data_IF_158759419366
#
_entry.id   IF_158759419366
#
_cell.length_a   1.000
_cell.length_b   1.000
_cell.length_c   1.000
_cell.angle_alpha   90.00
_cell.angle_beta   90.00
_cell.angle_gamma   90.00
#
_symmetry.space_group_name_H-M   'P 1'
#
loop_
_entity.id
_entity.type
_entity.pdbx_description
1 polymer ?
#
# COMPACT_ATOMS: atom_id res chain seq x y z
N UNK A 1 8.41 -5.67 -13.44
CA UNK A 1 7.30 -4.78 -13.57
C UNK A 1 7.61 -3.83 -14.71
N UNK A 2 8.78 -3.96 -15.84
CA UNK A 2 9.08 -3.42 -16.68
C UNK A 2 8.55 -4.44 -18.03
N UNK A 3 7.77 -5.34 -17.94
CA UNK A 3 6.51 -5.96 -18.69
C UNK A 3 7.77 -7.03 -19.37
N UNK A 4 9.07 -7.40 -19.15
CA UNK A 4 9.66 -8.31 -19.06
C UNK A 4 9.35 -9.34 -18.82
N UNK A 5 10.09 -10.65 -19.38
CA UNK A 5 8.98 -11.99 -19.05
C UNK A 5 10.20 -12.32 -18.01
N UNK A 6 9.64 -12.31 -16.18
CA UNK A 6 10.42 -12.87 -15.30
C UNK A 6 10.57 -14.49 -15.54
N UNK A 7 11.09 -15.24 -15.00
CA UNK A 7 11.23 -16.54 -14.46
C UNK A 7 10.64 -17.05 -13.95
N UNK A 8 9.60 -16.51 -12.53
CA UNK A 8 9.18 -16.83 -12.13
C UNK A 8 7.93 -15.75 -12.20
N UNK A 9 6.94 -15.89 -11.06
CA UNK A 9 6.21 -14.76 -10.17
C UNK A 9 6.88 -14.13 -9.28
N UNK A 10 7.05 -12.55 -8.90
CA UNK A 10 7.54 -12.74 -8.00
C UNK A 10 6.69 -13.22 -6.57
N UNK A 11 7.23 -13.03 -5.35
CA UNK A 11 6.82 -13.36 -3.92
C UNK A 11 7.06 -11.81 -2.74
N UNK A 12 5.98 -11.87 -1.91
CA UNK A 12 5.90 -10.72 -0.50
C UNK A 12 5.25 -11.13 0.29
N UNK A 13 5.92 -11.55 1.42
CA UNK A 13 5.21 -11.96 2.64
C UNK A 13 4.14 -11.19 3.44
N UNK A 14 4.50 -9.95 3.00
CA UNK A 14 3.72 -8.81 3.52
C UNK A 14 5.12 -8.31 4.50
N UNK A 15 3.97 -7.82 5.95
CA UNK A 15 4.56 -7.20 6.81
C UNK A 15 4.15 -7.40 8.48
N UNK A 16 4.27 -8.83 8.48
CA UNK A 16 3.22 -9.40 9.86
C UNK A 16 3.96 -8.82 10.97
N UNK A 17 2.73 -8.86 12.05
CA UNK A 17 2.81 -7.79 12.74
C UNK A 17 3.81 -8.48 14.04
N UNK A 18 4.18 -7.97 14.88
CA UNK A 18 5.43 -8.18 15.96
C UNK A 18 5.17 -9.32 16.66
N UNK A 19 4.03 -9.88 16.76
CA UNK A 19 3.56 -10.68 17.35
C UNK A 19 4.02 -12.11 16.43
N UNK A 20 3.31 -12.27 15.33
CA UNK A 20 3.77 -13.37 14.31
C UNK A 20 4.84 -13.41 14.08
N UNK A 21 5.48 -12.30 13.80
CA UNK A 21 7.27 -12.47 13.55
C UNK A 21 7.95 -12.77 15.12
N UNK A 22 7.77 -12.66 16.39
CA UNK A 22 8.15 -13.48 16.90
C UNK A 22 7.68 -15.06 17.16
N UNK A 23 5.97 -15.41 16.70
CA UNK A 23 6.19 -16.82 16.40
C UNK A 23 6.90 -17.52 15.53
N UNK A 24 7.07 -16.70 14.54
CA UNK A 24 7.72 -17.37 13.33
C UNK A 24 9.09 -17.56 13.43
N UNK A 25 9.82 -16.74 14.28
CA UNK A 25 11.46 -16.32 14.97
C UNK A 25 11.71 -17.74 15.95
N UNK A 26 10.79 -17.89 17.00
CA UNK A 26 10.73 -19.13 17.65
C UNK A 26 10.60 -20.33 17.08
N UNK A 27 9.75 -20.44 15.64
CA UNK A 27 9.78 -21.90 14.81
C UNK A 27 10.49 -22.17 14.12
N UNK A 28 11.74 -21.21 14.01
CA UNK A 28 12.48 -21.10 13.01
C UNK A 28 13.96 -20.98 13.36
N UNK A 29 14.16 -20.96 14.72
CA UNK A 29 15.73 -20.53 15.69
C UNK A 29 15.61 -19.32 14.38
N UNK A 30 15.13 -18.62 14.26
CA UNK A 30 15.98 -17.19 13.33
C UNK A 30 15.61 -15.68 14.74
N UNK A 31 16.21 -14.80 14.48
CA UNK A 31 15.87 -13.27 15.28
C UNK A 31 15.59 -12.69 14.78
N UNK A 32 14.97 -12.08 13.37
CA UNK A 32 14.50 -10.89 12.64
C UNK A 32 13.71 -11.21 11.66
N UNK A 33 12.71 -9.81 11.09
CA UNK A 33 12.08 -10.43 10.13
C UNK A 33 12.43 -10.36 8.73
N UNK A 34 14.09 -10.00 8.44
CA UNK A 34 15.16 -10.53 7.67
C UNK A 34 15.06 -11.89 7.07
N UNK A 35 15.39 -12.33 8.72
CA UNK A 35 15.84 -14.15 8.32
C UNK A 35 14.45 -14.74 7.68
N UNK A 36 13.31 -14.53 8.08
CA UNK A 36 11.69 -15.19 7.52
C UNK A 36 11.83 -15.15 6.74
N UNK A 37 12.06 -13.53 5.91
CA UNK A 37 12.12 -13.52 4.71
C UNK A 37 13.28 -13.72 4.04
N UNK A 38 14.06 -14.19 4.22
CA UNK A 38 15.10 -14.48 3.29
C UNK A 38 15.15 -16.28 3.24
N UNK A 39 14.48 -17.06 4.58
CA UNK A 39 13.89 -18.23 4.71
C UNK A 39 13.06 -18.51 3.39
N UNK A 40 11.91 -17.57 3.44
CA UNK A 40 10.95 -17.59 2.47
C UNK A 40 11.51 -17.70 0.99
N UNK A 41 12.38 -17.18 0.89
CA UNK A 41 12.61 -16.33 -0.36
C UNK A 41 12.03 -15.40 -1.03
N UNK A 42 11.42 -14.38 0.00
CA UNK A 42 10.80 -13.08 -0.24
C UNK A 42 11.59 -11.82 -1.35
N UNK A 43 11.11 -11.19 -2.15
CA UNK A 43 11.90 -10.78 -3.26
C UNK A 43 11.83 -8.88 -2.53
N UNK A 44 10.59 -8.86 -2.12
CA UNK A 44 10.71 -7.69 -1.87
C UNK A 44 11.13 -7.10 -0.26
N UNK A 45 11.25 -6.07 -0.46
CA UNK A 45 11.56 -5.23 1.07
C UNK A 45 10.90 -3.89 1.21
N UNK A 46 10.03 -3.30 1.88
CA UNK A 46 9.15 -2.37 2.38
C UNK A 46 9.57 -1.96 3.53
N UNK A 47 10.54 -0.28 3.07
CA UNK A 47 11.02 0.57 3.82
C UNK A 47 10.59 1.64 3.87
N UNK A 48 9.92 2.43 4.80
CA UNK A 48 9.08 4.05 4.23
C UNK A 48 9.65 4.67 5.10
N UNK A 49 9.62 6.05 5.12
CA UNK A 49 9.68 6.68 6.09
C UNK A 49 8.88 6.71 7.28
N UNK A 50 8.90 6.34 8.29
CA UNK A 50 7.90 6.34 9.22
C UNK A 50 7.61 8.19 9.55
N UNK A 51 6.08 8.09 9.97
CA UNK A 51 5.38 9.28 10.51
C UNK A 51 5.88 9.09 12.10
N UNK A 52 7.36 9.46 12.75
CA UNK A 52 7.53 9.39 14.07
C UNK A 52 8.75 10.36 14.05
N UNK A 53 9.18 10.95 15.13
CA UNK A 53 10.20 12.14 15.98
C UNK A 53 11.44 12.02 14.84
N UNK A 54 11.96 10.49 14.43
CA UNK A 54 13.21 10.66 13.72
C UNK A 54 13.04 11.50 12.60
N UNK A 55 11.63 11.14 11.96
CA UNK A 55 11.56 11.47 10.06
C UNK A 55 11.02 13.40 10.50
N UNK A 56 10.10 13.48 11.75
CA UNK A 56 9.99 15.08 11.53
C UNK A 56 10.45 15.65 12.92
N UNK A 57 11.44 15.94 12.67
CA UNK A 57 12.19 17.05 13.46
C UNK A 57 11.50 18.70 13.91
N UNK A 58 10.37 18.71 14.44
CA UNK A 58 9.89 20.10 14.41
C UNK A 58 10.34 20.42 15.83
N UNK A 59 11.21 21.96 15.71
CA UNK A 59 12.05 22.39 17.36
C UNK A 59 10.48 22.27 18.35
N UNK A 60 9.42 23.01 18.19
CA UNK A 60 8.98 22.95 19.08
C UNK A 60 8.21 21.50 19.71
N UNK A 61 8.67 20.56 18.99
CA UNK A 61 7.95 19.34 18.99
C UNK A 61 6.67 18.24 18.55
N UNK A 62 6.18 19.54 17.57
CA UNK A 62 4.81 18.97 17.22
C UNK A 62 5.06 17.47 16.27
N UNK A 63 3.80 17.07 16.18
CA UNK A 63 3.60 15.86 15.30
C UNK A 63 4.09 15.99 14.41
N UNK A 64 4.12 14.87 12.63
CA UNK A 64 3.88 15.24 11.57
C UNK A 64 2.48 15.27 11.35
N UNK A 65 1.72 14.71 12.14
CA UNK A 65 0.22 14.18 11.48
C UNK A 65 -0.60 14.06 13.19
N UNK A 66 -0.87 15.52 13.34
CA UNK A 66 -1.61 15.49 14.70
C UNK A 66 -3.18 15.44 14.46
N UNK A 67 -3.58 15.32 13.61
CA UNK A 67 -5.19 14.75 13.20
C UNK A 67 -5.21 13.64 13.37
N UNK A 68 -4.18 12.86 13.15
CA UNK A 68 -4.23 11.36 13.72
C UNK A 68 -4.32 10.92 15.20
N UNK A 69 -3.63 11.39 15.71
CA UNK A 69 -3.67 11.66 17.29
C UNK A 69 -5.10 12.19 17.87
N UNK A 70 -5.48 13.09 17.33
CA UNK A 70 -6.89 13.79 17.65
C UNK A 70 -7.74 13.12 17.41
N UNK A 71 -8.12 11.84 16.73
CA UNK A 71 -8.79 11.61 15.68
C UNK A 71 -8.51 9.61 15.39
N UNK A 72 -7.84 8.84 15.69
CA UNK A 72 -7.27 8.27 15.59
C UNK A 72 -7.72 6.64 14.96
N UNK A 73 -9.54 6.77 15.16
CA UNK A 73 -10.29 5.96 13.97
C UNK A 73 -10.79 6.74 12.71
N UNK A 74 -10.85 7.89 12.76
CA UNK A 74 -11.72 8.47 11.46
C UNK A 74 -13.05 8.63 11.51
N UNK A 75 -13.38 8.03 12.83
CA UNK A 75 -15.09 7.61 12.81
C UNK A 75 -15.55 9.14 13.68
N UNK A 76 -14.72 10.03 14.40
CA UNK A 76 -15.64 10.87 15.10
C UNK A 76 -15.14 12.17 14.65
N UNK A 77 -16.04 13.49 14.90
CA UNK A 77 -15.30 15.02 14.41
C UNK A 77 -13.74 14.94 14.66
N UNK A 78 -12.87 15.59 13.68
CA UNK A 78 -11.67 15.52 13.80
C UNK A 78 -11.70 17.15 13.72
N UNK A 79 -10.25 17.87 13.77
CA UNK A 79 -9.75 18.81 13.83
C UNK A 79 -10.27 20.24 12.88
N UNK A 80 -10.88 19.39 11.69
CA UNK A 80 -11.54 20.39 10.77
C UNK A 80 -12.54 20.03 10.67
N UNK A 81 -13.08 19.44 11.30
CA UNK A 81 -14.79 19.35 11.01
C UNK A 81 -15.68 20.26 10.90
N UNK A 82 -15.18 21.57 11.49
CA UNK A 82 -15.87 22.69 11.94
C UNK A 82 -15.73 23.51 10.70
N UNK A 83 -14.70 23.43 9.69
CA UNK A 83 -13.93 24.42 8.93
C UNK A 83 -14.99 24.22 7.53
N UNK A 84 -15.79 25.64 7.26
CA UNK A 84 -16.48 25.74 6.08
C UNK A 84 -16.44 26.50 4.95
N UNK A 85 -15.37 27.14 5.10
CA UNK A 85 -14.29 28.07 4.28
C UNK A 85 -12.97 27.63 3.86
N UNK A 86 -12.46 28.00 2.32
CA UNK A 86 -11.04 28.12 2.07
C UNK A 86 -10.14 28.44 3.12
N UNK A 87 -10.47 30.01 3.33
CA UNK A 87 -9.36 30.77 4.35
C UNK A 87 -9.21 30.14 5.27
N UNK A 88 -10.35 29.37 5.99
CA UNK A 88 -10.22 28.82 7.18
C UNK A 88 -9.32 27.82 7.21
N UNK A 89 -9.21 26.90 6.17
CA UNK A 89 -8.17 26.09 5.88
C UNK A 89 -6.76 26.55 5.76
N UNK A 90 -6.55 27.68 5.18
CA UNK A 90 -5.35 28.51 4.92
C UNK A 90 -4.98 28.62 6.95
N UNK A 91 -5.84 28.89 7.11
CA UNK A 91 -5.12 29.09 9.07
C UNK A 91 -4.76 28.11 9.83
N UNK A 92 -4.94 26.71 9.30
CA UNK A 92 -4.41 25.81 10.10
C UNK A 92 -2.65 25.78 10.35
N UNK A 93 -2.35 24.90 10.98
CA UNK A 93 -0.93 24.48 11.02
C UNK A 93 -0.44 23.33 10.66
N UNK A 94 -0.57 23.31 9.31
CA UNK A 94 0.13 22.15 8.55
C UNK A 94 1.27 22.07 8.45
N UNK A 95 1.74 20.35 8.44
CA UNK A 95 3.04 20.30 8.93
C UNK A 95 4.16 20.94 7.57
N UNK A 96 5.38 20.96 7.99
CA UNK A 96 6.58 22.09 7.34
C UNK A 96 7.99 21.15 6.37
N UNK A 97 8.00 21.27 5.33
CA UNK A 97 8.93 20.13 4.92
C UNK A 97 10.50 20.13 5.23
N UNK A 98 10.82 21.33 5.46
CA UNK A 98 12.04 21.67 6.37
C UNK A 98 12.14 20.94 7.76
N UNK A 99 11.56 20.31 8.40
CA UNK A 99 11.62 19.51 9.51
C UNK A 99 11.59 17.91 9.36
N UNK A 100 11.91 17.91 7.75
CA UNK A 100 12.05 15.89 7.71
C UNK A 100 13.29 15.73 7.47
N UNK A 101 13.49 14.61 8.05
CA UNK A 101 15.23 14.06 7.91
C UNK A 101 14.50 12.62 7.50
N UNK A 102 15.56 12.15 7.00
CA UNK A 102 15.17 10.91 5.86
C UNK A 102 16.94 9.85 6.38
N UNK A 103 17.53 10.20 7.26
CA UNK A 103 18.76 9.43 7.00
C UNK A 103 18.48 8.19 7.78
N UNK A 104 17.53 7.99 8.56
CA UNK A 104 17.52 6.46 9.18
C UNK A 104 16.52 5.33 8.18
N UNK A 105 16.00 6.02 7.20
CA UNK A 105 15.25 5.39 6.37
C UNK A 105 16.16 5.32 4.85
N UNK A 106 17.32 6.18 4.80
CA UNK A 106 18.41 6.14 3.71
C UNK A 106 19.41 4.82 3.98
N UNK A 107 19.51 5.35 5.35
CA UNK A 107 20.47 3.96 5.87
C UNK A 107 19.88 2.44 5.85
N UNK A 108 18.83 2.62 6.48
CA UNK A 108 18.18 1.34 6.38
C UNK A 108 18.26 0.79 4.75
N UNK A 109 17.54 1.29 3.71
CA UNK A 109 17.76 1.27 2.43
C UNK A 109 19.23 0.91 1.95
N UNK A 110 20.24 1.27 2.24
CA UNK A 110 21.37 1.83 1.60
C UNK A 110 22.00 0.22 2.31
N UNK A 111 21.56 -0.66 3.12
CA UNK A 111 22.11 -1.65 4.06
C UNK A 111 21.48 -2.96 3.03
N UNK A 112 20.52 -2.94 2.37
CA UNK A 112 19.92 -3.78 1.85
C UNK A 112 20.62 -4.85 0.81
N UNK A 113 20.23 -5.61 0.26
CA UNK A 113 20.90 -6.44 -0.54
C UNK A 113 19.93 -6.30 -1.87
N UNK A 114 20.17 -7.23 -2.70
CA UNK A 114 19.84 -6.95 -3.84
C UNK A 114 18.52 -7.45 -4.14
N UNK A 115 17.50 -6.82 -3.52
CA UNK A 115 15.89 -7.07 -3.25
C UNK A 115 14.86 -6.17 -4.16
N UNK A 116 13.76 -6.10 -4.55
CA UNK A 116 12.74 -5.03 -4.45
C UNK A 116 12.65 -4.17 -3.71
N UNK A 117 12.79 -2.94 -3.36
CA UNK A 117 12.63 -1.97 -2.90
C UNK A 117 11.06 -1.34 -2.92
N UNK A 118 10.27 -1.45 -1.81
CA UNK A 118 9.01 -0.49 -2.01
C UNK A 118 9.18 0.73 -0.78
N UNK A 119 9.47 1.36 -1.23
CA UNK A 119 9.58 3.16 -0.41
C UNK A 119 8.34 4.31 -0.75
N UNK A 120 9.44 5.45 -0.51
CA UNK A 120 8.53 6.80 -0.31
C UNK A 120 7.58 7.01 1.17
N UNK A 121 6.61 8.08 0.90
CA UNK A 121 5.93 8.04 1.87
C UNK A 121 4.98 7.70 1.34
N UNK A 122 4.02 7.09 2.90
CA UNK A 122 3.00 6.41 2.27
C UNK A 122 1.93 7.04 1.98
N UNK A 123 1.93 8.10 2.13
CA UNK A 123 0.89 9.36 1.52
C UNK A 123 -0.76 9.06 1.80
N UNK A 124 -1.35 8.58 3.07
CA UNK A 124 -2.43 8.43 3.38
C UNK A 124 -3.66 9.59 3.13
N UNK A 125 -3.84 10.13 1.84
CA UNK A 125 -4.51 11.59 2.01
C UNK A 125 -5.89 11.14 2.37
N UNK A 126 -6.35 9.98 2.10
CA UNK A 126 -7.97 9.98 2.18
C UNK A 126 -8.13 9.48 3.93
N UNK A 127 -7.20 9.33 4.27
CA UNK A 127 -7.52 8.22 5.63
C UNK A 127 -7.15 9.91 6.47
N UNK A 128 -6.18 10.40 6.18
CA UNK A 128 -5.63 12.22 6.39
C UNK A 128 -6.82 13.03 6.52
N UNK A 129 -7.96 12.84 5.59
CA UNK A 129 -9.11 13.35 5.50
C UNK A 129 -10.14 13.04 6.21
N UNK A 130 -10.13 11.77 6.27
CA UNK A 130 -11.10 11.20 7.51
C UNK A 130 -10.59 11.50 8.70
N UNK A 131 -9.18 11.31 9.43
CA UNK A 131 -9.10 11.64 10.76
C UNK A 131 -8.94 13.47 10.98
N UNK A 132 -8.96 14.23 9.63
CA UNK A 132 -9.22 15.87 10.24
C UNK A 132 -10.58 16.16 10.28
N UNK A 133 -11.77 15.55 9.47
CA UNK A 133 -12.89 15.44 9.63
C UNK A 133 -13.88 14.70 10.22
N UNK A 134 -13.72 13.65 10.24
CA UNK A 134 -14.02 12.48 10.57
C UNK A 134 -15.07 11.61 9.07
N UNK A 135 -15.05 10.45 9.13
CA UNK A 135 -15.84 9.96 7.18
C UNK A 135 -17.21 10.28 7.32
N UNK A 136 -18.11 10.50 8.08
CA UNK A 136 -19.24 11.35 7.80
C UNK A 136 -19.84 12.39 7.32
N UNK A 137 -18.97 13.44 8.09
CA UNK A 137 -18.70 14.94 8.05
C UNK A 137 -17.84 15.03 6.45
N UNK A 138 -16.51 13.88 5.80
CA UNK A 138 -15.87 13.84 5.06
C UNK A 138 -16.50 14.13 3.52
N UNK A 139 -17.62 12.67 3.68
CA UNK A 139 -18.41 12.32 2.56
C UNK A 139 -19.32 13.48 2.35
N UNK A 140 -20.20 13.58 3.66
CA UNK A 140 -21.17 15.19 3.10
C UNK A 140 -20.85 16.25 2.81
N UNK A 141 -19.17 16.95 3.29
CA UNK A 141 -19.02 17.86 2.96
C UNK A 141 -18.08 17.93 1.18
N UNK A 142 -17.91 16.74 0.79
CA UNK A 142 -17.55 16.36 -0.56
C UNK A 142 -18.57 17.01 -1.43
N UNK A 143 -20.12 17.25 -1.04
CA UNK A 143 -20.78 17.35 -1.81
C UNK A 143 -21.73 19.06 -1.18
N UNK A 144 -21.36 19.39 -0.02
CA UNK A 144 -21.71 20.64 0.47
C UNK A 144 -20.57 21.62 0.52
N UNK A 145 -19.54 21.15 0.80
CA UNK A 145 -18.58 21.86 0.33
C UNK A 145 -17.33 21.57 -0.22
N UNK A 146 -17.25 21.22 -1.54
CA UNK A 146 -16.58 20.65 -2.20
C UNK A 146 -14.95 21.38 -2.65
N UNK A 147 -15.17 22.79 -2.39
CA UNK A 147 -14.00 23.57 -2.51
C UNK A 147 -13.34 23.52 -0.83
N UNK A 148 -13.92 23.31 0.12
CA UNK A 148 -13.16 23.09 1.40
C UNK A 148 -12.12 21.83 1.17
N UNK A 149 -13.01 20.88 0.69
CA UNK A 149 -12.20 19.25 0.41
C UNK A 149 -11.05 19.42 -0.36
N UNK A 150 -10.87 20.23 -1.45
CA UNK A 150 -9.86 20.58 -2.79
C UNK A 150 -9.23 20.91 -1.66
N UNK A 151 -9.38 22.33 -1.28
CA UNK A 151 -8.11 22.71 -0.77
C UNK A 151 -7.20 22.34 0.52
N UNK A 152 -8.05 21.40 1.62
CA UNK A 152 -7.54 20.47 2.05
C UNK A 152 -6.44 19.24 1.63
N UNK A 153 -6.69 18.82 0.24
CA UNK A 153 -6.21 17.99 -0.60
C UNK A 153 -4.80 18.60 -1.37
N UNK A 154 -5.36 20.32 -1.38
CA UNK A 154 -4.30 21.03 -2.16
C UNK A 154 -3.17 20.77 -0.94
N UNK A 155 -3.13 21.39 0.23
CA UNK A 155 -2.19 21.44 1.47
C UNK A 155 -1.66 20.06 1.74
N UNK A 156 -2.34 19.25 1.81
CA UNK A 156 -2.07 18.00 2.21
C UNK A 156 -1.40 16.74 1.45
N UNK A 157 -1.91 17.07 -0.26
CA UNK A 157 -0.83 16.07 -1.13
C UNK A 157 0.48 16.74 -2.06
N UNK A 158 -0.02 18.02 -1.72
CA UNK A 158 1.37 19.05 -1.80
C UNK A 158 2.35 18.68 -1.27
N UNK A 159 2.10 18.55 0.21
CA UNK A 159 3.05 18.40 1.17
C UNK A 159 3.97 17.02 1.08
N UNK A 160 3.01 16.09 0.67
CA UNK A 160 3.31 14.86 0.34
C UNK A 160 4.18 14.98 -0.99
N UNK A 161 4.02 15.25 -1.89
CA UNK A 161 4.80 15.25 -2.89
C UNK A 161 5.71 16.06 -3.07
N UNK A 162 5.80 17.15 -2.17
CA UNK A 162 7.49 17.74 -2.06
C UNK A 162 8.06 17.08 -1.08
N UNK A 163 7.24 16.25 0.40
CA UNK A 163 8.27 15.22 0.95
C UNK A 163 8.82 14.46 0.17
N UNK A 164 8.14 13.77 -0.90
CA UNK A 164 8.50 12.98 -1.61
C UNK A 164 9.44 13.31 -2.50
N UNK A 165 9.11 14.38 -3.31
CA UNK A 165 10.41 14.82 -3.81
C UNK A 165 11.99 15.19 -3.42
N UNK A 166 11.72 15.45 -2.00
CA UNK A 166 12.44 15.76 -1.34
C UNK A 166 13.23 14.45 -1.00
N UNK A 167 12.77 13.30 -0.64
CA UNK A 167 13.65 11.56 -0.37
C UNK A 167 13.84 11.57 -1.52
N UNK A 168 12.96 11.37 -2.77
CA UNK A 168 13.76 10.47 -4.33
C UNK A 168 15.00 11.34 -4.71
N UNK A 169 15.12 12.07 -4.37
CA UNK A 169 16.51 13.34 -4.80
C UNK A 169 17.60 12.51 -3.11
N UNK A 170 17.59 12.49 -2.71
CA UNK A 170 18.56 11.76 -1.49
C UNK A 170 18.14 10.35 -2.13
N UNK A 171 17.15 9.71 -2.09
CA UNK A 171 17.26 8.08 -2.57
C UNK A 171 17.92 7.86 -3.34
N UNK A 172 17.70 8.19 -5.10
CA UNK A 172 18.25 7.43 -6.38
C UNK A 172 17.94 6.56 -6.06
N UNK A 173 19.12 5.81 -6.31
CA UNK A 173 18.77 4.14 -6.81
C UNK A 173 18.45 3.09 -5.79
N UNK A 174 18.10 4.12 -4.80
CA UNK A 174 18.15 2.70 -3.39
C UNK A 174 16.39 2.48 -3.15
N UNK A 175 16.15 2.83 -3.78
CA UNK A 175 14.41 2.38 -4.59
C UNK A 175 13.80 2.07 -5.87
N UNK A 176 13.07 1.30 -5.90
CA UNK A 176 12.69 0.78 -7.32
C UNK A 176 11.40 1.25 -7.47
N UNK A 177 10.55 1.06 -5.76
CA UNK A 177 8.71 1.72 -6.44
C UNK A 177 8.25 2.76 -5.34
N UNK A 178 7.78 3.76 -5.32
CA UNK A 178 6.67 4.40 -4.74
C UNK A 178 5.57 3.30 -3.88
N UNK A 179 5.55 3.06 -2.65
CA UNK A 179 4.36 2.20 -2.27
C UNK A 179 3.91 3.41 -1.37
N UNK A 180 2.20 3.43 -2.05
CA UNK A 180 0.94 5.07 -1.37
C UNK A 180 0.25 3.70 -0.61
N UNK A 181 -0.74 4.28 0.42
CA UNK A 181 -1.80 3.59 0.80
C UNK A 181 -2.71 4.47 1.25
N UNK A 182 -3.86 4.17 0.40
CA UNK A 182 -5.70 4.77 0.61
C UNK A 182 -6.68 3.69 -0.37
N UNK A 183 -7.32 3.28 1.01
CA UNK A 183 -8.07 2.39 1.21
C UNK A 183 -9.84 2.98 0.78
N UNK A 184 -10.13 3.59 -0.64
CA UNK A 184 -11.31 3.61 -1.36
C UNK A 184 -12.51 2.68 -1.31
N UNK A 185 -12.17 1.22 -0.68
CA UNK A 185 -13.38 0.26 -0.65
C UNK A 185 -13.31 -0.41 0.76
N UNK A 186 -14.66 -1.01 0.60
CA UNK A 186 -15.15 -1.40 1.51
C UNK A 186 -15.13 -3.19 0.69
N UNK A 187 -15.64 -4.32 1.56
CA UNK A 187 -15.72 -5.45 1.50
C UNK A 187 -16.93 -5.76 0.13
N UNK A 188 -17.47 -4.99 -0.20
CA UNK A 188 -19.04 -4.88 -1.14
C UNK A 188 -18.84 -4.21 -2.26
N UNK A 189 -18.25 -3.03 -2.01
CA UNK A 189 -17.97 -1.83 -3.37
C UNK A 189 -17.16 -0.69 -2.77
N UNK A 190 -16.90 0.42 -3.45
CA UNK A 190 -16.34 2.01 -3.25
C UNK A 190 -17.34 2.12 -1.74
N UNK A 191 -16.24 3.23 -0.99
CA UNK A 191 -16.90 3.90 -0.14
C UNK A 191 -17.40 5.29 -0.84
N UNK A 192 -17.35 5.84 -1.67
CA UNK A 192 -18.08 6.91 -2.58
C UNK A 192 -18.46 6.47 -4.05
N UNK A 193 -18.69 7.15 -4.53
CA UNK A 193 -19.27 6.98 -6.57
C UNK A 193 -17.83 7.17 -7.26
N UNK A 194 -17.79 6.20 -8.13
CA UNK A 194 -16.69 6.66 -8.89
C UNK A 194 -16.78 7.87 -9.78
N UNK A 195 -17.85 8.89 -9.60
CA UNK A 195 -17.55 10.26 -10.26
C UNK A 195 -16.85 11.25 -8.98
N UNK A 196 -17.01 10.55 -7.63
CA UNK A 196 -16.13 11.61 -6.64
C UNK A 196 -15.20 11.19 -6.63
N UNK A 197 -14.35 9.48 -6.44
CA UNK A 197 -13.59 9.65 -6.48
C UNK A 197 -12.48 10.33 -7.79
N UNK A 198 -13.15 10.03 -8.82
CA UNK A 198 -12.49 11.05 -10.28
C UNK A 198 -12.22 12.14 -9.72
N UNK A 199 -13.22 12.79 -8.91
CA UNK A 199 -13.38 14.74 -8.99
C UNK A 199 -11.92 14.89 -7.72
N UNK A 200 -12.08 14.04 -6.43
CA UNK A 200 -11.22 14.53 -5.41
C UNK A 200 -9.65 13.77 -5.23
N UNK A 201 -9.85 12.20 -5.96
CA UNK A 201 -8.47 11.64 -5.59
C UNK A 201 -7.67 10.98 -6.37
N UNK A 202 -8.72 10.65 -7.61
CA UNK A 202 -8.29 10.81 -9.11
C UNK A 202 -7.25 11.53 -9.39
N UNK A 203 -7.13 12.89 -9.39
CA UNK A 203 -5.94 13.78 -10.19
C UNK A 203 -4.46 13.44 -8.95
N UNK A 204 -4.93 13.41 -7.76
CA UNK A 204 -3.90 13.33 -6.71
C UNK A 204 -3.00 12.00 -7.29
N UNK A 205 -3.53 11.02 -7.15
CA UNK A 205 -2.82 9.65 -7.47
C UNK A 205 -2.16 9.72 -8.77
N UNK A 206 -2.64 10.53 -9.90
CA UNK A 206 -2.06 10.84 -11.52
C UNK A 206 -0.85 11.70 -10.88
N UNK A 207 -0.88 12.45 -10.33
CA UNK A 207 0.65 13.38 -9.84
C UNK A 207 1.37 12.27 -9.11
N UNK A 208 0.88 11.70 -8.00
CA UNK A 208 2.26 10.80 -6.96
C UNK A 208 2.42 9.67 -7.37
N UNK A 209 1.79 9.33 -8.99
CA UNK A 209 2.32 7.86 -10.17
C UNK A 209 3.25 8.68 -10.82
N UNK A 210 2.57 10.10 -11.19
CA UNK A 210 3.75 11.20 -12.57
C UNK A 210 4.89 11.37 -12.19
N UNK A 211 4.60 11.82 -10.63
CA UNK A 211 6.18 12.10 -10.03
C UNK A 211 7.13 10.66 -10.02
N UNK A 212 6.85 9.93 -9.63
CA UNK A 212 7.58 8.33 -9.38
C UNK A 212 8.22 7.99 -10.92
N UNK A 213 7.37 8.26 -11.68
CA UNK A 213 7.74 7.72 -12.78
C UNK A 213 9.17 8.79 -13.27
N UNK A 214 8.45 10.44 -13.03
CA UNK A 214 9.53 10.92 -13.43
C UNK A 214 11.34 10.79 -12.49
N UNK A 215 11.38 10.25 -11.72
CA UNK A 215 12.18 9.56 -10.59
C UNK A 215 12.96 8.26 -11.45
N UNK A 216 12.30 7.48 -12.53
CA UNK A 216 12.64 6.69 -12.56
C UNK A 216 11.78 4.81 -12.08
N UNK A 217 10.98 5.31 -10.65
CA UNK A 217 10.29 4.24 -9.83
C UNK A 217 8.89 3.96 -10.87
N UNK A 218 8.56 2.84 -10.38
CA UNK A 218 7.10 2.16 -10.73
C UNK A 218 6.77 2.47 -9.04
N UNK A 219 4.84 2.95 -9.78
CA UNK A 219 4.09 3.54 -8.67
C UNK A 219 2.85 2.40 -8.28
N UNK A 220 3.04 2.17 -7.20
CA UNK A 220 2.55 0.73 -6.18
C UNK A 220 1.46 1.16 -5.41
N UNK A 221 -0.03 0.95 -5.47
CA UNK A 221 -0.96 1.46 -4.87
C UNK A 221 -1.60 0.52 -3.79
N UNK A 222 -1.57 0.80 -2.54
CA UNK A 222 -2.51 0.15 -1.63
C UNK A 222 -3.94 0.79 -1.29
N UNK A 223 -4.26 -0.57 -1.85
CA UNK A 223 -5.89 0.00 -2.04
C UNK A 223 -6.89 -1.07 -1.32
N UNK A 224 -7.32 -1.51 -0.04
CA UNK A 224 -8.26 -2.40 0.76
C UNK A 224 -9.21 -2.49 -0.13
N UNK A 225 -10.26 -3.02 -0.05
CA UNK A 225 -11.36 -3.40 -0.97
C UNK A 225 -11.54 -4.16 -1.83
N UNK A 226 -13.01 -3.44 -2.42
CA UNK A 226 -13.78 -3.96 -3.64
C UNK A 226 -13.12 -2.72 -4.49
N UNK A 227 -12.60 -3.02 -5.09
CA UNK A 227 -12.22 -1.45 -6.07
C UNK A 227 -12.22 -1.86 -7.16
N UNK A 228 -12.74 -2.96 -7.85
CA UNK A 228 -13.06 -3.18 -9.28
C UNK A 228 -13.64 -2.07 -10.05
N UNK A 229 -14.74 -1.33 -9.90
CA UNK A 229 -14.73 0.04 -10.71
C UNK A 229 -14.06 0.89 -10.80
N UNK A 230 -12.88 0.94 -9.95
CA UNK A 230 -11.86 2.23 -10.19
C UNK A 230 -10.26 1.56 -11.16
N UNK A 231 -10.60 0.02 -11.14
CA UNK A 231 -9.18 0.12 -11.93
C UNK A 231 -8.74 0.50 -13.03
N UNK A 232 -9.76 0.87 -14.05
CA UNK A 232 -9.90 1.14 -15.33
C UNK A 232 -8.82 2.14 -14.93
N UNK A 233 -9.59 3.32 -14.20
CA UNK A 233 -9.17 4.75 -13.75
C UNK A 233 -7.62 4.76 -12.91
N UNK A 234 -7.21 3.63 -12.13
CA UNK A 234 -6.11 3.98 -11.85
C UNK A 234 -5.00 3.38 -12.60
N UNK A 235 -5.34 2.69 -13.40
CA UNK A 235 -4.47 2.13 -14.60
C UNK A 235 -3.68 3.44 -16.03
N UNK A 236 -5.22 4.16 -15.91
CA UNK A 236 -5.33 5.41 -16.54
C UNK A 236 -4.14 6.79 -16.15
N UNK A 237 -4.27 6.88 -14.43
CA UNK A 237 -3.57 7.35 -13.73
C UNK A 237 -1.92 6.81 -13.79
N UNK A 238 -1.77 6.09 -14.22
CA UNK A 238 -0.53 5.30 -14.36
C UNK A 238 -0.05 4.61 -13.07
N UNK A 239 -0.96 3.79 -12.31
CA UNK A 239 -0.45 3.33 -11.30
C UNK A 239 -0.04 2.10 -12.38
N UNK A 240 1.35 1.30 -11.68
CA UNK A 240 1.72 0.06 -12.34
C UNK A 240 1.10 -1.37 -11.60
N UNK A 241 0.92 -1.38 -10.51
CA UNK A 241 0.70 -2.10 -9.53
C UNK A 241 -0.42 -2.13 -8.16
N UNK A 242 -0.93 -2.74 -7.93
CA UNK A 242 -2.29 -2.66 -6.80
C UNK A 242 -2.13 -3.77 -5.90
N UNK A 243 -1.97 -3.32 -4.91
CA UNK A 243 -1.84 -4.35 -3.74
C UNK A 243 -3.09 -3.79 -2.42
N UNK A 244 -3.66 -4.51 -1.70
CA UNK A 244 -3.89 -5.96 -1.87
C UNK A 244 -4.86 -6.49 -2.46
N UNK A 245 -4.62 -7.80 -3.45
CA UNK A 245 -5.70 -8.10 -3.79
C UNK A 245 -6.71 -8.84 -3.05
N UNK A 246 -7.39 -8.52 -2.26
CA UNK A 246 -8.25 -8.83 -0.91
C UNK A 246 -9.19 -9.77 -2.30
N UNK A 247 -8.91 -10.91 -1.78
CA UNK A 247 -9.42 -12.21 -2.64
C UNK A 247 -10.99 -12.67 -2.09
N UNK A 248 -11.51 -11.74 -1.00
CA UNK A 248 -12.88 -11.98 -0.83
C UNK A 248 -13.72 -11.12 -1.36
N UNK A 249 -13.35 -9.63 -1.35
CA UNK A 249 -13.83 -8.27 -1.95
C UNK A 249 -14.48 -8.75 -3.10
N UNK A 250 -15.83 -8.42 -3.34
CA UNK A 250 -16.61 -8.33 -4.11
C UNK A 250 -15.88 -7.96 -5.33
N UNK A 251 -15.64 -8.93 -6.50
CA UNK A 251 -15.66 -8.82 -8.09
C UNK A 251 -13.61 -8.28 -7.87
N UNK A 252 -12.77 -9.33 -6.78
CA UNK A 252 -11.43 -9.14 -6.48
C UNK A 252 -10.96 -10.61 -6.75
N UNK A 253 -11.45 -11.09 -6.84
CA UNK A 253 -11.17 -12.67 -6.92
C UNK A 253 -10.57 -12.97 -8.17
N UNK A 254 -9.57 -13.91 -8.37
CA UNK A 254 -8.34 -13.88 -9.23
C UNK A 254 -9.42 -14.34 -10.65
N UNK A 255 -10.21 -15.15 -10.91
CA UNK A 255 -11.14 -15.23 -11.90
C UNK A 255 -11.67 -13.58 -12.75
N UNK A 256 -12.26 -12.72 -11.75
CA UNK A 256 -12.86 -11.50 -12.22
C UNK A 256 -11.79 -11.02 -13.09
N UNK A 257 -10.62 -11.02 -12.02
CA UNK A 257 -9.16 -9.60 -12.44
C UNK A 257 -8.34 -10.64 -13.58
N UNK A 258 -8.20 -11.67 -13.63
CA UNK A 258 -7.89 -11.92 -15.07
C UNK A 258 -8.37 -12.00 -16.19
N UNK A 259 -10.07 -11.90 -15.88
CA UNK A 259 -11.19 -11.96 -17.23
C UNK A 259 -11.16 -10.50 -17.86
N UNK A 260 -10.94 -9.33 -16.83
CA UNK A 260 -10.65 -7.97 -16.99
C UNK A 260 -9.81 -7.07 -17.32
N UNK A 261 -8.92 -7.70 -16.42
CA UNK A 261 -7.48 -6.49 -16.26
C UNK A 261 -5.93 -7.11 -16.30
N UNK A 262 -6.24 -8.49 -16.73
CA UNK A 262 -5.08 -9.18 -16.76
C UNK A 262 -4.23 -8.54 -18.12
N UNK A 263 -2.88 -8.02 -17.66
CA UNK A 263 -2.01 -7.22 -18.43
C UNK A 263 -1.97 -5.97 -18.85
N UNK A 264 -2.39 -5.67 -18.46
CA UNK A 264 -3.17 -4.21 -17.86
C UNK A 264 -2.20 -3.40 -17.03
N UNK A 265 -1.95 -4.07 -15.79
CA UNK A 265 -1.98 -3.87 -14.30
C UNK A 265 -1.14 -4.98 -14.09
N UNK A 266 0.08 -5.15 -13.21
CA UNK A 266 0.40 -5.79 -11.98
C UNK A 266 -0.27 -5.89 -10.80
N UNK A 267 -0.74 -7.26 -10.52
CA UNK A 267 -1.38 -7.51 -9.24
C UNK A 267 -0.51 -7.75 -8.01
N UNK A 268 -0.95 -7.48 -6.78
CA UNK A 268 -0.03 -7.82 -5.74
C UNK A 268 -1.11 -8.19 -4.59
N UNK A 269 -0.99 -9.77 -4.33
CA UNK A 269 -2.12 -10.01 -3.45
C UNK A 269 -2.40 -11.64 -3.46
N UNK A 270 -3.66 -11.98 -3.58
CA UNK A 270 -4.49 -13.08 -3.98
C UNK A 270 -4.65 -14.38 -2.72
N UNK A 271 -3.73 -14.31 -2.06
CA UNK A 271 -4.04 -15.93 -0.98
C UNK A 271 -4.89 -14.99 0.05
N UNK A 272 -5.93 -15.67 0.29
CA UNK A 272 -7.05 -15.37 1.40
C UNK A 272 -6.47 -15.27 2.58
N UNK A 273 -5.99 -14.13 3.63
CA UNK A 273 -6.07 -13.87 4.63
C UNK A 273 -6.86 -14.38 6.16
N UNK A 274 -8.06 -14.15 5.73
CA UNK A 274 -9.59 -14.29 6.33
C UNK A 274 -9.75 -15.96 6.76
N UNK A 275 -9.55 -16.71 5.67
CA UNK A 275 -9.84 -18.19 6.27
C UNK A 275 -8.99 -19.23 5.56
N UNK A 276 -8.25 -18.97 4.16
CA UNK A 276 -7.30 -19.84 3.81
C UNK A 276 -5.70 -20.34 4.64
N UNK A 277 -5.61 -19.33 4.69
CA UNK A 277 -4.05 -18.82 5.22
C UNK A 277 -4.46 -19.65 6.52
N UNK A 278 -5.24 -18.68 7.79
CA UNK A 278 -5.23 -19.10 8.72
C UNK A 278 -6.01 -20.80 9.15
N UNK A 279 -6.79 -21.17 8.41
CA UNK A 279 -7.74 -22.44 8.75
C UNK A 279 -7.09 -23.71 8.01
N UNK A 280 -7.02 -23.43 6.38
CA UNK A 280 -6.59 -24.02 5.26
C UNK A 280 -5.30 -25.08 5.74
N UNK A 281 -5.22 -26.35 4.98
CA UNK A 281 -4.18 -27.01 5.12
C UNK A 281 -2.63 -26.64 4.10
N UNK A 282 -1.46 -27.07 4.07
CA UNK A 282 -0.62 -26.56 3.25
C UNK A 282 -0.64 -27.03 2.11
N UNK A 283 -1.53 -27.92 1.54
CA UNK A 283 -2.33 -28.70 0.54
C UNK A 283 -2.90 -27.70 0.09
N UNK A 284 -4.06 -26.78 0.41
CA UNK A 284 -5.22 -26.01 0.13
C UNK A 284 -4.46 -24.82 -0.33
N UNK A 285 -3.51 -24.39 0.59
CA UNK A 285 -2.58 -23.16 0.13
C UNK A 285 -2.08 -23.53 -1.25
N UNK A 286 -1.43 -24.72 -1.44
CA UNK A 286 -0.33 -24.99 -2.87
C UNK A 286 -1.41 -25.40 -3.83
N UNK A 287 -2.49 -25.80 -3.92
CA UNK A 287 -3.81 -25.62 -4.44
C UNK A 287 -4.06 -24.28 -4.70
N UNK A 288 -4.46 -23.69 -3.85
CA UNK A 288 -4.93 -22.42 -4.50
C UNK A 288 -4.17 -20.89 -4.78
N UNK A 289 -2.71 -21.04 -4.40
CA UNK A 289 -1.85 -20.62 -4.98
C UNK A 289 -1.21 -21.05 -6.52
N UNK A 290 -1.53 -22.11 -6.63
CA UNK A 290 -1.14 -22.07 -8.19
C UNK A 290 -2.33 -21.99 -8.60
N UNK A 291 -3.56 -21.93 -8.76
CA UNK A 291 -4.66 -21.27 -8.98
C UNK A 291 -4.32 -20.42 -9.84
N UNK A 292 -4.20 -19.13 -8.79
CA UNK A 292 -3.95 -17.72 -8.80
C UNK A 292 -2.54 -17.52 -9.91
N UNK A 293 -1.95 -18.11 -9.84
CA UNK A 293 -0.43 -18.11 -10.35
C UNK A 293 -0.79 -18.29 -11.93
N UNK A 294 -1.58 -19.35 -12.15
CA UNK A 294 -2.04 -19.96 -13.33
C UNK A 294 -3.15 -18.66 -14.13
N UNK A 295 -3.84 -18.13 -13.69
CA UNK A 295 -4.80 -17.02 -13.87
C UNK A 295 -4.02 -15.62 -13.80
N UNK A 296 -3.54 -15.06 -13.47
CA UNK A 296 -2.89 -14.12 -12.94
C UNK A 296 -1.24 -13.76 -14.09
N UNK A 297 -0.51 -14.75 -14.15
CA UNK A 297 1.10 -14.31 -14.11
C UNK A 297 0.71 -14.23 -16.01
N UNK A 298 1.58 -13.39 -16.17
CA UNK A 298 2.90 -12.57 -15.59
C UNK A 298 2.80 -11.63 -14.50
N UNK A 299 1.94 -10.97 -14.32
CA UNK A 299 1.43 -9.64 -14.01
C UNK A 299 1.03 -9.97 -12.48
N UNK A 300 1.85 -10.71 -11.97
CA UNK A 300 1.64 -11.73 -10.79
C UNK A 300 2.37 -11.46 -9.62
N UNK A 301 2.47 -10.37 -8.43
CA UNK A 301 3.40 -10.78 -7.23
C UNK A 301 2.67 -11.62 -6.21
N UNK A 302 2.81 -12.76 -5.75
CA UNK A 302 2.05 -13.63 -5.18
C UNK A 302 2.08 -12.79 -3.55
N UNK A 303 1.08 -12.33 -2.67
CA UNK A 303 1.58 -12.02 -1.44
C UNK A 303 -0.10 -12.86 -0.74
N UNK A 304 0.00 -12.70 0.74
CA UNK A 304 -1.50 -12.28 1.00
C UNK A 304 -1.81 -11.41 0.46
N UNK A 305 -3.12 -11.83 1.37
CA UNK A 305 -4.73 -10.74 0.64
C UNK A 305 -4.33 -9.63 1.52
N UNK A 306 -3.63 -9.06 2.62
CA UNK A 306 -3.75 -8.56 2.95
C UNK A 306 -1.94 -8.54 3.55
N UNK A 307 -1.36 -7.42 3.73
CA UNK A 307 -0.02 -7.41 4.21
C UNK A 307 0.26 -7.95 5.35
N UNK A 308 -0.63 -7.26 6.85
CA UNK A 308 -0.68 -8.06 8.00
C UNK A 308 -0.98 -9.26 8.32
N UNK A 309 0.31 -10.23 8.24
CA UNK A 309 0.03 -11.00 9.20
C UNK A 309 -0.74 -11.76 10.08
N UNK A 310 -1.41 -11.98 10.98
CA UNK A 310 -1.79 -12.20 12.06
C UNK A 310 -1.42 -13.53 12.91
N UNK A 311 -1.01 -13.55 13.75
CA UNK A 311 -0.96 -14.62 14.84
C UNK A 311 -1.36 -16.00 14.43
N UNK A 312 -2.51 -16.30 14.30
CA UNK A 312 -3.44 -17.23 14.02
C UNK A 312 -3.00 -17.96 12.46
N UNK A 313 -2.10 -17.49 11.72
CA UNK A 313 -1.48 -18.44 10.56
C UNK A 313 -0.68 -18.67 11.06
N UNK A 314 -1.01 -20.20 10.35
CA UNK A 314 0.61 -21.16 10.61
C UNK A 314 1.61 -20.92 9.45
N UNK A 315 2.80 -20.76 10.41
CA UNK A 315 4.04 -20.80 9.60
C UNK A 315 4.39 -21.78 8.26
N UNK A 316 4.26 -22.88 8.53
CA UNK A 316 3.65 -23.85 7.66
C UNK A 316 2.85 -23.63 6.26
N UNK A 317 1.48 -23.06 6.21
CA UNK A 317 1.16 -22.32 4.93
C UNK A 317 1.60 -21.07 4.78
N UNK A 318 2.50 -19.91 4.94
CA UNK A 318 3.29 -19.39 4.84
C UNK A 318 4.33 -19.94 3.65
N UNK A 319 4.71 -21.07 4.46
CA UNK A 319 5.98 -21.69 3.71
C UNK A 319 5.83 -22.44 2.48
N UNK A 320 4.33 -23.16 2.62
CA UNK A 320 3.65 -24.03 1.15
C UNK A 320 3.23 -22.58 0.25
N UNK A 321 2.58 -21.35 0.78
CA UNK A 321 2.48 -20.60 -0.44
C UNK A 321 4.02 -19.95 -1.43
N UNK A 322 5.22 -19.70 -0.14
CA UNK A 322 6.33 -19.52 -0.63
C UNK A 322 7.24 -20.98 -2.13
N UNK A 323 6.85 -21.89 -1.56
CA UNK A 323 6.98 -23.23 -2.00
C UNK A 323 6.65 -23.14 -3.29
N UNK A 324 5.08 -22.78 -3.33
CA UNK A 324 4.57 -22.70 -4.31
C UNK A 324 5.06 -21.89 -5.33
N UNK A 325 5.45 -20.89 -5.09
CA UNK A 325 5.73 -19.62 -6.04
C UNK A 325 7.23 -20.13 -6.41
N UNK A 326 8.24 -20.55 -5.87
CA UNK A 326 9.19 -21.24 -6.62
C UNK A 326 9.36 -22.52 -7.36
N UNK A 327 8.88 -23.29 -6.98
CA UNK A 327 8.12 -24.39 -7.55
C UNK A 327 7.28 -24.03 -9.03
N UNK A 328 6.42 -23.12 -9.31
CA UNK A 328 5.86 -22.50 -10.84
C UNK A 328 6.78 -22.14 -11.37
N UNK A 329 8.23 -22.21 -11.26
CA UNK A 329 9.48 -21.62 -11.99
C UNK A 329 9.17 -22.58 -13.26
N UNK A 330 9.06 -23.93 -13.49
CA UNK A 330 9.37 -24.86 -14.24
C UNK A 330 8.51 -25.20 -15.05
N UNK A 331 7.21 -24.58 -14.76
CA UNK A 331 5.66 -24.96 -15.90
C UNK A 331 6.10 -24.09 -17.60
N UNK A 332 6.70 -22.79 -17.45
CA UNK A 332 7.04 -21.97 -18.33
C UNK A 332 7.87 -22.80 -19.76
N UNK A 333 9.01 -23.45 -19.37
CA UNK A 333 10.00 -24.28 -20.11
C UNK A 333 9.47 -25.28 -20.68
N UNK A 334 8.07 -25.98 -20.50
CA UNK A 334 7.26 -27.26 -21.12
C UNK A 334 6.07 -26.72 -22.71
#
# INVERSE_FOLDING_TARGET
MNGEPAERCGFWLGAPIPETVKIYNNKLGSNSLEDIQKFLGDDIRWITPQYIKSTYKHPEGKVLRPWKEANPTGLAKGPLSFIETVEEVATYDWPQIQHLDFTETLNKLGNLGDYYRLSGFWSPFFHDLTYMLGTEDLLIKMYTHPEVIHAILDRLCGFYLEANELFYKQAGNLIDAHFMGNDFGSQNDLLMSPELFGEFYLPWLKKFAGQAHGHGYHSVLHCCGSIYRIIDKLIDAGINCIHPIQALARNMNAEYLAENFKGRIIFMGGVDTQHLLPEGTPADIQHDTSRIIKLLAPGLIVSPSHEALMPNVPLENVIAMAKTVRENYTIRNQ
#
